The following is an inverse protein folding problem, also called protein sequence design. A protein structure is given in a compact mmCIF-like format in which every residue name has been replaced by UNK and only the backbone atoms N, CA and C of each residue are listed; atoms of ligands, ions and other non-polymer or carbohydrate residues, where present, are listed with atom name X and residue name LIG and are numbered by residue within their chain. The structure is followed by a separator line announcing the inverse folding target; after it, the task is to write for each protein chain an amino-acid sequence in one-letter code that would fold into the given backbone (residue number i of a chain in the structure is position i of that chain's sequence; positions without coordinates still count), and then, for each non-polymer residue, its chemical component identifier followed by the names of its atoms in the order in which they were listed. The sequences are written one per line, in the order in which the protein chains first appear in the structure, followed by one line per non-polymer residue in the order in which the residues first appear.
data_IF_057682658057
#
_entry.id   IF_057682658057
#
_cell.length_a   1.000
_cell.length_b   1.000
_cell.length_c   1.000
_cell.angle_alpha   90.00
_cell.angle_beta   90.00
_cell.angle_gamma   90.00
#
_symmetry.space_group_name_H-M   'P 1'
#
loop_
_entity.id
_entity.type
_entity.pdbx_description
1 polymer ?
#
# COMPACT_ATOMS: atom_id res chain seq x y z
N UNK A 1 12.12 15.84 -6.00
CA UNK A 1 13.05 15.60 -4.50
C UNK A 1 12.72 16.31 -3.32
N UNK A 2 12.29 16.08 -2.46
CA UNK A 2 12.43 16.83 -1.10
C UNK A 2 13.37 17.07 0.18
N UNK A 3 13.87 18.51 0.38
CA UNK A 3 15.14 18.41 0.73
C UNK A 3 14.89 18.71 2.37
N UNK A 4 14.55 17.25 3.42
CA UNK A 4 13.61 17.69 4.44
C UNK A 4 15.77 17.83 5.49
N UNK A 5 15.14 18.58 6.51
CA UNK A 5 16.38 18.43 7.82
C UNK A 5 15.97 16.89 8.48
N UNK A 6 17.08 17.13 9.58
CA UNK A 6 17.10 15.65 10.43
C UNK A 6 15.52 15.66 10.87
N UNK A 7 15.25 16.91 11.93
CA UNK A 7 13.71 16.98 12.59
C UNK A 7 12.83 17.19 12.03
N UNK A 8 12.79 17.44 10.34
CA UNK A 8 11.21 17.29 9.38
C UNK A 8 11.40 15.65 9.11
N UNK A 9 12.90 15.04 8.99
CA UNK A 9 12.59 13.62 8.82
C UNK A 9 12.16 13.00 10.13
N UNK A 10 12.23 13.31 10.98
CA UNK A 10 11.83 12.46 12.01
C UNK A 10 10.59 12.68 12.77
N UNK A 11 9.89 13.78 12.06
CA UNK A 11 8.34 14.30 11.79
C UNK A 11 7.36 13.52 10.73
N UNK A 12 8.32 13.12 9.67
CA UNK A 12 7.95 11.89 8.48
C UNK A 12 7.50 11.16 9.02
N UNK A 13 6.43 10.34 8.61
CA UNK A 13 5.91 9.04 8.36
C UNK A 13 6.98 8.08 8.51
N UNK A 14 7.32 7.35 9.68
CA UNK A 14 8.67 6.84 9.54
C UNK A 14 8.07 5.46 8.21
N UNK A 15 7.24 5.05 8.24
CA UNK A 15 6.46 3.70 7.74
C UNK A 15 7.15 4.06 6.28
N UNK A 16 6.45 5.28 5.99
CA UNK A 16 6.93 5.24 4.83
C UNK A 16 7.88 5.37 4.17
N UNK A 17 9.47 5.68 5.08
CA UNK A 17 10.70 5.47 5.11
C UNK A 17 11.80 4.54 4.26
N UNK A 18 12.18 4.23 3.11
CA UNK A 18 12.77 2.91 2.76
C UNK A 18 13.58 2.39 3.55
N UNK A 19 13.00 0.94 4.01
CA UNK A 19 14.78 0.54 5.09
C UNK A 19 14.79 -1.13 4.81
N UNK A 20 15.77 -1.75 4.57
CA UNK A 20 15.46 -3.41 4.05
C UNK A 20 14.70 -4.16 4.62
N UNK A 21 14.13 -3.77 5.73
CA UNK A 21 12.64 -4.69 6.33
C UNK A 21 11.41 -4.29 5.33
N UNK A 22 11.54 -2.60 5.19
CA UNK A 22 9.89 -2.44 4.37
C UNK A 22 9.79 -2.69 3.02
N UNK A 23 11.23 -2.69 2.37
CA UNK A 23 11.39 -3.58 1.10
C UNK A 23 11.28 -5.27 0.61
N UNK A 24 11.69 -5.50 1.37
CA UNK A 24 11.05 -7.18 1.75
C UNK A 24 9.71 -7.42 2.09
N UNK A 25 9.03 -6.68 2.91
CA UNK A 25 8.16 -6.34 3.57
C UNK A 25 6.88 -6.20 1.89
N UNK A 26 7.33 -5.10 1.40
CA UNK A 26 6.14 -4.78 0.13
C UNK A 26 6.81 -5.56 -1.11
N UNK A 27 7.85 -6.04 -1.00
CA UNK A 27 8.25 -7.36 -2.11
C UNK A 27 7.01 -8.50 -1.61
N UNK A 28 6.96 -8.94 -0.48
CA UNK A 28 5.85 -10.24 -0.12
C UNK A 28 4.92 -9.55 -0.79
N UNK A 29 4.44 -8.17 -0.12
CA UNK A 29 3.04 -7.85 -0.70
C UNK A 29 2.58 -7.81 -2.01
N UNK A 30 3.75 -7.44 -2.89
CA UNK A 30 2.96 -7.69 -4.18
C UNK A 30 3.16 -8.58 -4.91
N UNK A 31 3.92 -9.82 -4.15
CA UNK A 31 4.22 -11.03 -4.74
C UNK A 31 2.67 -12.00 -4.23
N UNK A 32 2.41 -10.97 -3.58
CA UNK A 32 0.42 -11.86 -2.46
C UNK A 32 -0.17 -11.16 -3.79
N UNK A 33 -0.92 -10.21 -3.99
CA UNK A 33 -1.26 -9.48 -4.58
C UNK A 33 -1.52 -8.88 -6.03
N UNK A 34 -0.20 -8.99 -6.73
CA UNK A 34 -0.21 -8.29 -8.06
C UNK A 34 -0.56 -10.08 -8.90
N UNK A 35 -1.04 -9.65 -10.10
CA UNK A 35 -1.32 -10.91 -11.07
C UNK A 35 -0.33 -10.97 -11.92
N UNK A 36 0.20 -11.18 -12.30
CA UNK A 36 1.42 -11.72 -13.67
C UNK A 36 0.45 -11.82 -14.63
N UNK A 37 -1.16 -11.76 -15.25
CA UNK A 37 -1.75 -11.03 -16.10
C UNK A 37 -3.22 -10.37 -15.39
N UNK A 38 -3.54 -9.54 -16.04
CA UNK A 38 -4.72 -8.88 -16.00
C UNK A 38 -5.55 -8.36 -17.26
N UNK A 39 -6.57 -8.97 -18.25
CA UNK A 39 -7.29 -8.75 -18.79
C UNK A 39 -8.70 -8.03 -18.38
N UNK A 40 -8.97 -7.08 -19.27
CA UNK A 40 -10.72 -6.77 -19.52
C UNK A 40 -11.27 -7.58 -19.08
N UNK A 41 -11.88 -8.65 -18.85
CA UNK A 41 -12.54 -9.56 -18.17
C UNK A 41 -12.39 -9.81 -17.09
N UNK A 42 -11.70 -9.40 -16.16
CA UNK A 42 -10.92 -9.77 -14.87
C UNK A 42 -11.51 -8.28 -14.28
N UNK A 43 -11.43 -7.13 -14.96
CA UNK A 43 -11.87 -5.93 -14.49
C UNK A 43 -13.38 -6.13 -14.48
N UNK A 44 -14.20 -6.58 -15.04
CA UNK A 44 -15.61 -6.83 -14.28
C UNK A 44 -15.91 -7.87 -13.44
N UNK A 45 -15.28 -8.43 -12.71
CA UNK A 45 -14.91 -9.27 -11.63
C UNK A 45 -15.46 -8.96 -10.53
N UNK A 46 -16.45 -8.63 -9.71
CA UNK A 46 -16.51 -7.87 -8.35
C UNK A 46 -15.47 -8.23 -7.09
N UNK A 47 -15.26 -9.64 -7.36
CA UNK A 47 -13.83 -10.16 -6.50
C UNK A 47 -12.58 -9.26 -6.57
N UNK A 48 -12.80 -9.12 -7.59
CA UNK A 48 -11.00 -8.00 -8.04
C UNK A 48 -10.90 -6.88 -7.35
N UNK A 49 -12.20 -6.10 -7.55
CA UNK A 49 -12.42 -5.37 -6.54
C UNK A 49 -12.23 -5.21 -4.93
N UNK A 50 -12.74 -6.68 -4.30
CA UNK A 50 -12.55 -6.68 -3.16
C UNK A 50 -11.09 -7.34 -3.09
N UNK A 51 -10.97 -7.95 -3.53
CA UNK A 51 -9.09 -8.01 -3.57
C UNK A 51 -7.90 -6.92 -3.42
N UNK A 52 -8.39 -5.99 -4.35
CA UNK A 52 -7.58 -5.08 -4.79
C UNK A 52 -8.04 -3.99 -3.37
N UNK A 53 -9.29 -3.64 -2.59
CA UNK A 53 -9.30 -3.17 -1.60
C UNK A 53 -8.64 -3.81 -0.19
N UNK A 54 -8.66 -4.78 -0.52
CA UNK A 54 -8.07 -5.62 0.64
C UNK A 54 -6.21 -5.40 0.80
N UNK A 55 -6.37 -5.40 -0.43
CA UNK A 55 -4.60 -5.61 -0.64
C UNK A 55 -4.01 -3.83 -0.46
N UNK A 56 -4.91 -3.21 -0.55
CA UNK A 56 -4.70 -1.46 -0.57
C UNK A 56 -4.26 -1.26 1.08
N UNK A 57 -5.44 -1.86 1.37
CA UNK A 57 -5.84 -1.64 3.47
C UNK A 57 -4.92 -2.24 4.12
N UNK A 58 -4.13 -3.88 3.27
CA UNK A 58 -2.85 -3.87 4.04
C UNK A 58 -1.71 -2.92 3.69
N UNK A 59 -1.63 -2.47 2.62
CA UNK A 59 -0.79 -1.22 2.18
C UNK A 59 -0.29 -0.38 3.22
N UNK A 60 -1.52 0.11 3.48
CA UNK A 60 -1.86 1.36 4.38
C UNK A 60 -1.29 0.87 5.92
N UNK A 61 -1.40 -0.29 6.36
CA UNK A 61 -1.34 -0.98 7.60
C UNK A 61 -0.08 -1.08 7.49
N UNK A 62 0.82 -1.33 6.86
CA UNK A 62 2.55 -1.54 6.41
C UNK A 62 3.24 0.03 6.72
N UNK A 63 2.97 0.97 5.67
CA UNK A 63 3.17 2.13 5.78
C UNK A 63 2.66 2.93 7.15
N UNK A 64 1.63 2.48 7.80
CA UNK A 64 1.02 3.38 8.93
C UNK A 64 0.62 4.56 8.58
N UNK A 65 -0.19 4.58 7.43
CA UNK A 65 -0.93 5.88 6.75
C UNK A 65 -2.30 5.88 7.49
N UNK A 66 -2.53 4.83 8.03
CA UNK A 66 -4.24 4.90 8.97
C UNK A 66 -5.18 4.81 7.58
N UNK A 67 -6.23 5.32 7.45
CA UNK A 67 -7.45 4.89 6.56
C UNK A 67 -7.22 6.32 5.87
N UNK A 68 -6.61 6.39 4.86
CA UNK A 68 -6.48 6.97 3.97
C UNK A 68 -7.56 7.24 2.41
N UNK A 69 -7.65 5.60 2.22
CA UNK A 69 -8.63 5.73 0.68
C UNK A 69 -10.08 5.93 1.16
N UNK A 70 -11.16 6.41 0.52
CA UNK A 70 -12.28 6.49 0.98
C UNK A 70 -13.38 5.32 1.16
N UNK A 71 -12.82 3.85 0.88
CA UNK A 71 -13.45 2.44 1.05
C UNK A 71 -12.48 2.32 2.36
N UNK A 72 -12.03 2.81 3.18
CA UNK A 72 -11.47 2.33 4.93
C UNK A 72 -12.54 3.47 5.71
N UNK A 73 -12.85 4.72 4.95
CA UNK A 73 -13.48 5.49 5.89
C UNK A 73 -15.04 5.30 6.03
N UNK A 74 -15.56 4.20 5.11
CA UNK A 74 -17.24 4.46 5.26
C UNK A 74 -16.95 2.84 5.79
N UNK A 75 -18.40 2.71 6.95
CA UNK A 75 -18.79 1.95 7.43
C UNK A 75 -19.23 0.79 6.60
#
# INVERSE_FOLDING_TARGET
RVALKEAELAAVNQGVIMTATLYDTLLQWVDRHYRDRLGEADLADPQLLVECRTALDELTQILKLGSVYPFQRQP
#
